data_IF_826578293597
#
_entry.id   IF_826578293597
#
_cell.length_a   1.000
_cell.length_b   1.000
_cell.length_c   1.000
_cell.angle_alpha   90.00
_cell.angle_beta   90.00
_cell.angle_gamma   90.00
#
_symmetry.space_group_name_H-M   'P 1'
#
loop_
_entity.id
_entity.type
_entity.pdbx_description
1 polymer ?
#
# COMPACT_ATOMS: atom_id res chain seq x y z
N UNK A 1 42.66 39.81 -19.63
CA UNK A 1 43.82 38.76 -18.69
C UNK A 1 43.44 37.39 -17.94
N UNK A 2 44.10 36.80 -19.08
CA UNK A 2 43.46 35.43 -17.92
C UNK A 2 44.21 34.99 -16.84
N UNK A 3 43.65 34.51 -15.88
CA UNK A 3 44.31 33.92 -15.11
C UNK A 3 44.24 32.14 -14.68
N UNK A 4 44.43 31.16 -14.89
CA UNK A 4 44.74 29.64 -14.92
C UNK A 4 43.95 29.31 -13.46
N UNK A 5 43.86 28.00 -13.45
CA UNK A 5 43.96 26.62 -12.58
C UNK A 5 45.24 26.22 -11.78
N UNK A 6 44.40 26.15 -10.70
CA UNK A 6 45.44 25.30 -9.81
C UNK A 6 44.88 23.94 -9.28
N UNK A 7 44.94 22.40 -9.08
CA UNK A 7 44.13 21.30 -9.35
C UNK A 7 44.91 20.85 -8.14
N UNK A 8 44.57 20.29 -7.09
CA UNK A 8 44.86 19.53 -5.83
C UNK A 8 43.59 18.50 -5.69
N UNK A 9 44.56 17.43 -5.68
CA UNK A 9 44.13 16.08 -5.70
C UNK A 9 44.37 15.64 -4.16
N UNK A 10 43.03 14.79 -3.64
CA UNK A 10 42.98 14.07 -2.30
C UNK A 10 42.22 13.00 -2.23
N UNK A 11 42.70 11.55 -2.04
CA UNK A 11 41.78 11.15 -2.52
C UNK A 11 41.57 10.06 -0.80
N UNK A 12 40.70 9.31 -0.39
CA UNK A 12 40.36 8.90 0.85
C UNK A 12 38.56 8.76 1.33
N UNK A 13 37.97 8.21 1.51
CA UNK A 13 37.73 6.73 1.59
C UNK A 13 36.20 6.34 2.04
N UNK A 14 35.86 5.06 1.57
CA UNK A 14 34.53 5.11 1.41
C UNK A 14 34.35 4.52 3.15
N UNK A 15 32.78 4.97 3.60
CA UNK A 15 32.28 4.33 4.86
C UNK A 15 30.88 4.65 4.73
N UNK A 16 30.38 3.45 3.93
CA UNK A 16 28.45 3.03 4.02
C UNK A 16 28.01 3.74 5.34
N UNK A 17 27.15 4.45 5.59
CA UNK A 17 26.45 4.44 6.59
C UNK A 17 25.04 4.06 5.73
N UNK A 18 24.03 3.11 6.62
CA UNK A 18 23.45 2.65 6.03
C UNK A 18 21.90 3.70 6.57
N UNK A 19 21.36 4.41 5.47
CA UNK A 19 20.16 5.11 6.11
C UNK A 19 18.85 4.48 6.12
N UNK A 20 18.70 3.69 6.63
CA UNK A 20 17.42 3.18 6.28
C UNK A 20 16.23 3.72 6.51
N UNK A 21 15.01 3.91 5.27
CA UNK A 21 13.67 4.47 5.29
C UNK A 21 13.10 3.59 5.97
N UNK A 22 12.52 4.47 6.69
CA UNK A 22 11.17 4.08 7.50
C UNK A 22 9.94 3.99 6.70
N UNK A 23 9.94 2.16 5.76
CA UNK A 23 8.69 2.17 5.37
C UNK A 23 7.39 2.35 6.37
N UNK A 24 6.56 2.88 5.69
CA UNK A 24 4.55 3.47 6.47
C UNK A 24 4.21 1.91 5.75
N UNK A 25 3.77 1.35 6.60
CA UNK A 25 3.36 -0.09 6.45
C UNK A 25 1.70 0.74 7.00
N UNK A 26 0.90 0.52 6.12
CA UNK A 26 -1.06 0.33 6.53
C UNK A 26 -1.16 -0.80 7.14
N UNK A 27 -1.54 -0.55 7.95
CA UNK A 27 -2.32 -1.89 8.89
C UNK A 27 -3.37 -2.25 8.40
N UNK A 28 -3.79 -3.52 7.90
CA UNK A 28 -5.08 -4.07 7.39
C UNK A 28 -5.46 -4.55 8.86
N UNK A 29 -6.66 -4.72 9.45
CA UNK A 29 -7.47 -5.11 10.23
C UNK A 29 -7.47 -6.24 10.63
N UNK A 30 -5.91 -6.68 11.48
CA UNK A 30 -5.60 -7.58 12.15
C UNK A 30 -5.61 -7.90 13.61
N UNK A 31 -5.75 -8.85 14.14
CA UNK A 31 -6.50 -8.61 15.74
C UNK A 31 -4.42 -8.34 16.54
N UNK A 32 -4.45 -7.44 17.38
CA UNK A 32 -2.96 -7.23 17.61
C UNK A 32 -2.94 -7.98 18.74
N UNK A 33 -1.99 -9.26 18.74
CA UNK A 33 -1.39 -10.29 19.89
C UNK A 33 -0.60 -9.44 20.26
N UNK A 34 -0.11 -9.08 21.43
CA UNK A 34 1.29 -8.51 22.11
C UNK A 34 2.13 -9.82 22.43
N UNK A 35 3.10 -10.20 21.26
CA UNK A 35 3.84 -11.20 21.94
C UNK A 35 5.21 -10.58 23.02
N UNK A 36 5.10 -10.87 23.76
CA UNK A 36 6.61 -10.61 24.63
C UNK A 36 6.80 -11.65 25.08
N UNK A 37 8.20 -11.36 24.23
CA UNK A 37 9.54 -12.43 24.07
C UNK A 37 10.33 -11.57 25.52
N UNK A 38 10.28 -12.06 26.40
CA UNK A 38 11.20 -12.14 27.12
C UNK A 38 12.53 -12.87 27.20
N UNK A 39 13.19 -11.37 26.02
CA UNK A 39 14.86 -12.05 26.16
C UNK A 39 15.99 -11.30 27.47
N UNK A 40 16.42 -11.83 28.20
CA UNK A 40 16.99 -11.94 29.30
C UNK A 40 18.68 -11.76 28.46
N UNK A 41 19.04 -9.80 28.97
CA UNK A 41 20.67 -9.98 29.39
C UNK A 41 20.56 -8.65 29.37
N UNK A 42 21.46 -8.63 30.75
CA UNK A 42 21.73 -7.17 31.93
C UNK A 42 22.51 -6.42 30.60
N UNK A 43 23.52 -5.01 31.55
CA UNK A 43 24.05 -4.94 32.38
C UNK A 43 23.30 -4.01 33.64
N UNK A 44 23.40 -3.73 34.78
CA UNK A 44 23.10 -3.06 36.03
C UNK A 44 23.63 -1.40 35.92
N UNK A 45 22.54 -0.70 35.60
CA UNK A 45 22.95 0.81 36.22
C UNK A 45 21.60 1.18 37.48
N UNK A 46 22.08 1.29 38.18
CA UNK A 46 21.50 1.63 39.69
C UNK A 46 20.57 3.18 39.82
N UNK A 47 19.52 2.74 39.43
CA UNK A 47 18.19 3.98 39.52
C UNK A 47 17.21 2.88 39.86
N UNK A 48 16.19 3.77 40.48
CA UNK A 48 14.99 3.32 41.30
C UNK A 48 13.81 2.54 40.99
N UNK A 49 13.53 1.50 40.31
CA UNK A 49 12.94 0.83 39.78
C UNK A 49 11.32 0.25 40.53
N UNK A 50 11.08 1.46 41.44
CA UNK A 50 10.12 2.03 42.30
C UNK A 50 8.70 2.16 41.44
N UNK A 51 9.24 3.32 40.25
CA UNK A 51 8.41 4.22 39.51
C UNK A 51 8.27 3.30 38.17
N UNK A 52 8.60 2.56 37.45
CA UNK A 52 8.38 2.41 36.41
C UNK A 52 7.01 1.06 36.54
N UNK A 53 7.45 0.42 37.46
CA UNK A 53 6.44 -0.54 38.33
C UNK A 53 5.24 0.32 38.28
N UNK A 54 4.51 1.43 39.26
CA UNK A 54 3.63 1.99 39.48
C UNK A 54 3.27 2.70 38.46
N UNK A 55 3.59 2.93 37.31
CA UNK A 55 3.83 3.09 35.90
C UNK A 55 3.18 2.23 34.80
N UNK A 56 3.64 1.06 34.95
CA UNK A 56 2.91 0.48 33.96
C UNK A 56 1.61 -0.31 34.97
N UNK A 57 1.53 -0.56 35.75
CA UNK A 57 0.29 -0.67 37.09
C UNK A 57 -0.79 0.09 36.24
N UNK A 58 -0.34 1.54 36.30
CA UNK A 58 -1.39 2.57 36.28
C UNK A 58 -1.84 2.69 34.31
N UNK A 59 -1.09 2.10 33.65
CA UNK A 59 -1.39 1.86 32.52
C UNK A 59 -2.23 0.68 32.07
N UNK A 60 -1.84 -0.35 32.81
CA UNK A 60 -2.55 -1.74 32.84
C UNK A 60 -4.06 -1.29 33.43
N UNK A 61 -4.03 -0.63 34.21
CA UNK A 61 -5.61 -0.31 35.14
C UNK A 61 -6.27 0.23 33.90
N UNK A 62 -5.77 1.91 33.11
CA UNK A 62 -6.36 1.99 32.16
C UNK A 62 -6.96 1.71 31.28
N UNK A 63 -6.10 0.52 30.86
CA UNK A 63 -6.19 -0.58 29.44
C UNK A 63 -7.33 -1.32 29.96
N UNK A 64 -7.52 -1.55 31.10
CA UNK A 64 -8.53 -3.02 31.63
C UNK A 64 -10.15 -1.83 31.93
N UNK A 65 -9.78 -0.41 32.17
CA UNK A 65 -11.32 -0.09 32.70
C UNK A 65 -11.24 0.03 31.05
N UNK A 66 -10.88 0.63 30.11
CA UNK A 66 -11.36 1.32 28.90
C UNK A 66 -11.83 -0.28 28.22
N UNK A 67 -11.22 -1.34 28.27
CA UNK A 67 -11.74 -2.89 27.51
C UNK A 67 -12.79 -3.25 28.57
N UNK A 68 -13.41 -2.56 29.44
CA UNK A 68 -14.73 -3.38 30.32
C UNK A 68 -15.47 -2.46 29.72
N UNK A 69 -15.37 -1.50 29.36
CA UNK A 69 -16.20 -0.62 28.43
C UNK A 69 -16.74 -1.12 27.42
N UNK A 70 -16.28 -1.49 26.74
CA UNK A 70 -16.32 -2.48 25.32
C UNK A 70 -16.84 -3.72 25.71
N UNK A 71 -17.40 -4.59 27.16
CA UNK A 71 -17.64 -5.68 27.27
C UNK A 71 -19.72 -5.29 27.22
N UNK A 72 -20.47 -6.03 27.15
CA UNK A 72 -21.76 -6.46 27.62
C UNK A 72 -21.84 -6.02 29.17
N UNK A 73 -22.83 -4.79 29.32
CA UNK A 73 -23.24 -5.06 30.58
C UNK A 73 -23.13 -5.53 31.95
N UNK A 74 -23.39 -6.86 31.59
CA UNK A 74 -23.53 -8.41 32.40
C UNK A 74 -22.20 -9.11 32.48
N UNK A 75 -20.91 -8.20 31.70
CA UNK A 75 -19.73 -8.65 31.76
C UNK A 75 -18.39 -7.59 32.45
N UNK A 76 -19.15 -6.35 33.13
CA UNK A 76 -18.77 -5.43 33.24
C UNK A 76 -18.26 -5.70 34.68
N UNK A 77 -16.88 -4.95 35.09
CA UNK A 77 -16.72 -4.94 36.82
C UNK A 77 -16.18 -6.04 37.21
N UNK A 78 -15.96 -7.20 36.69
CA UNK A 78 -15.94 -8.57 36.89
C UNK A 78 -13.76 -8.38 36.70
N UNK A 79 -13.10 -8.36 37.72
CA UNK A 79 -11.81 -7.74 37.75
C UNK A 79 -10.62 -9.08 37.85
N UNK A 80 -11.43 -9.87 38.02
CA UNK A 80 -10.27 -11.34 38.82
C UNK A 80 -10.83 -12.68 38.27
N UNK A 81 -11.86 -12.70 37.74
CA UNK A 81 -12.72 -14.10 37.11
C UNK A 81 -11.34 -14.34 35.53
N UNK A 82 -10.80 -15.23 35.54
CA UNK A 82 -10.44 -15.54 34.32
C UNK A 82 -11.49 -15.24 33.39
N UNK A 83 -11.21 -14.09 32.56
CA UNK A 83 -12.54 -14.45 31.49
C UNK A 83 -12.52 -15.26 30.20
N UNK A 84 -12.86 -16.44 30.92
CA UNK A 84 -13.41 -17.90 30.19
C UNK A 84 -13.94 -17.30 28.61
N UNK A 85 -13.66 -17.61 27.32
CA UNK A 85 -14.04 -17.38 26.08
C UNK A 85 -15.48 -17.98 26.28
N UNK A 86 -15.74 -18.84 26.97
CA UNK A 86 -16.97 -19.13 27.77
C UNK A 86 -18.09 -18.40 28.15
N UNK A 87 -17.36 -17.60 29.08
CA UNK A 87 -18.31 -16.33 29.65
C UNK A 87 -18.97 -15.55 28.38
N UNK A 88 -18.05 -15.43 27.28
CA UNK A 88 -18.31 -14.22 26.82
C UNK A 88 -19.50 -14.56 25.80
N UNK A 89 -19.09 -16.36 25.22
CA UNK A 89 -19.68 -17.11 24.44
C UNK A 89 -21.22 -17.05 25.32
N UNK A 90 -21.51 -17.48 26.47
CA UNK A 90 -22.40 -17.43 27.21
C UNK A 90 -23.38 -16.07 26.85
N UNK A 91 -22.90 -15.18 27.24
CA UNK A 91 -23.61 -14.02 27.31
C UNK A 91 -24.02 -13.30 25.49
N UNK A 92 -23.37 -13.91 25.07
CA UNK A 92 -23.34 -13.43 23.68
C UNK A 92 -25.02 -14.77 22.92
N UNK A 93 -24.69 -15.26 23.62
CA UNK A 93 -26.02 -16.73 22.76
C UNK A 93 -26.92 -16.51 23.53
N UNK A 94 -27.57 -16.26 25.22
CA UNK A 94 -28.36 -15.33 25.60
C UNK A 94 -28.81 -14.30 25.30
N UNK A 95 -28.31 -13.33 24.40
CA UNK A 95 -28.62 -12.01 23.75
C UNK A 95 -29.07 -12.25 22.45
N UNK A 96 -28.99 -13.28 21.35
CA UNK A 96 -29.34 -13.67 20.77
C UNK A 96 -30.45 -14.16 20.84
N UNK A 97 -30.99 -15.04 21.67
CA UNK A 97 -31.92 -15.91 21.99
C UNK A 97 -33.12 -15.05 22.15
N UNK A 98 -32.57 -13.71 22.83
CA UNK A 98 -33.87 -13.29 23.62
C UNK A 98 -33.97 -12.09 22.50
N UNK A 99 -33.19 -11.48 21.59
CA UNK A 99 -33.18 -10.83 20.38
C UNK A 99 -33.79 -11.62 19.26
N UNK A 100 -34.27 -13.14 19.22
CA UNK A 100 -34.81 -14.03 18.49
C UNK A 100 -36.22 -14.19 19.05
N UNK A 101 -36.55 -14.38 20.79
CA UNK A 101 -38.13 -14.28 21.35
C UNK A 101 -38.95 -13.30 21.18
N UNK A 102 -38.07 -11.85 20.61
CA UNK A 102 -38.17 -10.40 20.23
C UNK A 102 -38.53 -10.52 19.28
N UNK A 103 -38.32 -11.35 18.50
CA UNK A 103 -38.47 -11.39 16.67
C UNK A 103 -38.08 -10.36 15.95
N UNK A 104 -36.71 -9.70 16.74
CA UNK A 104 -35.99 -8.46 16.03
C UNK A 104 -35.35 -8.57 14.55
N UNK A 105 -35.32 -10.21 14.89
CA UNK A 105 -35.02 -10.58 12.79
C UNK A 105 -35.90 -10.76 12.44
N UNK A 106 -37.27 -10.64 12.34
CA UNK A 106 -38.14 -10.69 11.63
C UNK A 106 -38.71 -9.31 10.29
N UNK A 107 -38.57 -8.23 10.73
CA UNK A 107 -38.54 -7.01 10.25
C UNK A 107 -37.47 -6.00 9.64
N UNK A 108 -36.16 -6.94 9.64
CA UNK A 108 -34.51 -6.23 9.43
C UNK A 108 -34.79 -5.59 7.94
N UNK A 109 -34.49 -4.53 7.79
CA UNK A 109 -34.93 -3.60 6.49
C UNK A 109 -33.75 -4.34 5.11
N UNK A 110 -34.89 -4.56 4.50
CA UNK A 110 -33.90 -5.30 3.50
C UNK A 110 -34.32 -6.87 3.21
N UNK A 111 -34.89 -7.43 4.57
CA UNK A 111 -35.39 -8.94 4.13
C UNK A 111 -35.84 -9.43 3.12
N UNK A 112 -35.56 -10.23 2.16
CA UNK A 112 -36.07 -10.72 1.56
C UNK A 112 -35.73 -9.59 -0.54
N UNK A 113 -35.15 -8.62 -0.13
CA UNK A 113 -34.56 -7.63 -0.95
C UNK A 113 -32.89 -8.00 -1.59
N UNK A 114 -32.79 -8.31 -2.72
CA UNK A 114 -30.89 -8.43 -3.41
C UNK A 114 -30.29 -7.77 -2.57
N UNK A 115 -29.36 -7.92 -2.22
CA UNK A 115 -28.03 -6.96 -1.35
C UNK A 115 -28.32 -5.66 -2.21
N UNK A 116 -28.62 -4.83 -1.61
CA UNK A 116 -27.55 -3.71 -2.64
C UNK A 116 -25.82 -3.17 -2.82
N UNK A 117 -25.52 -4.30 -3.71
CA UNK A 117 -23.80 -3.90 -3.63
C UNK A 117 -23.14 -2.93 -4.46
N UNK A 118 -24.41 -1.77 -4.29
CA UNK A 118 -23.62 0.01 -4.78
C UNK A 118 -22.93 0.35 -3.99
N UNK A 119 -23.17 0.40 -2.77
CA UNK A 119 -22.73 1.13 -1.15
C UNK A 119 -21.50 0.52 -0.84
N UNK A 120 -20.49 1.28 -0.78
CA UNK A 120 -19.54 1.15 -0.27
C UNK A 120 -19.49 2.19 1.53
N UNK A 121 -19.94 1.56 2.37
CA UNK A 121 -20.03 2.19 3.47
C UNK A 121 -18.31 2.70 4.19
N UNK A 122 -17.55 1.98 3.60
CA UNK A 122 -15.71 2.43 3.90
C UNK A 122 -15.44 3.26 2.48
N UNK A 123 -16.25 3.84 2.19
CA UNK A 123 -15.98 4.77 0.73
C UNK A 123 -15.94 6.26 1.40
N UNK A 124 -15.33 7.24 0.75
CA UNK A 124 -15.32 8.63 0.75
C UNK A 124 -16.86 9.01 0.44
N UNK A 125 -17.51 9.90 1.17
CA UNK A 125 -19.05 10.24 0.48
C UNK A 125 -18.96 10.96 -0.88
N UNK A 126 -17.46 11.50 -1.07
CA UNK A 126 -17.58 12.36 -2.40
C UNK A 126 -17.17 11.38 -3.14
N UNK A 127 -15.87 10.75 -2.79
CA UNK A 127 -15.69 9.51 -3.86
C UNK A 127 -16.52 8.17 -4.03
N UNK A 128 -17.48 7.92 -3.51
CA UNK A 128 -18.45 7.00 -3.47
C UNK A 128 -19.69 7.38 -4.56
N UNK A 129 -20.09 8.85 -4.90
CA UNK A 129 -20.92 10.05 -5.47
C UNK A 129 -20.33 10.04 -6.75
N UNK A 130 -18.98 10.12 -6.85
CA UNK A 130 -18.63 10.05 -8.18
C UNK A 130 -18.45 9.08 -8.78
N UNK A 131 -18.21 7.81 -8.03
CA UNK A 131 -17.83 6.56 -8.86
C UNK A 131 -19.61 6.38 -9.16
N UNK A 132 -20.12 6.30 -8.32
CA UNK A 132 -21.78 6.59 -9.10
C UNK A 132 -22.31 7.53 -10.00
N UNK A 133 -21.62 8.35 -10.20
CA UNK A 133 -22.70 8.76 -11.43
C UNK A 133 -21.28 8.83 -12.61
N UNK A 134 -20.25 7.97 -12.70
CA UNK A 134 -19.94 7.69 -13.42
C UNK A 134 -20.34 6.55 -14.10
N UNK A 135 -20.33 5.60 -13.08
CA UNK A 135 -21.09 4.12 -13.46
C UNK A 135 -22.13 4.50 -14.38
N UNK A 136 -23.37 5.12 -13.92
CA UNK A 136 -24.34 5.72 -14.02
C UNK A 136 -24.47 6.03 -15.70
N UNK A 137 -23.29 6.44 -16.01
CA UNK A 137 -23.26 7.27 -17.46
C UNK A 137 -22.11 6.25 -18.50
N UNK A 138 -21.96 5.00 -17.40
CA UNK A 138 -20.75 3.94 -17.94
C UNK A 138 -19.90 4.57 -19.07
N UNK A 139 -19.33 5.37 -17.77
CA UNK A 139 -17.65 6.29 -17.82
C UNK A 139 -17.22 5.58 -16.78
N UNK A 140 -15.69 5.22 -17.19
CA UNK A 140 -14.70 5.17 -15.95
C UNK A 140 -14.14 6.35 -15.32
N UNK A 141 -13.08 5.73 -14.52
CA UNK A 141 -12.82 6.84 -13.76
C UNK A 141 -11.22 6.98 -14.38
N UNK A 142 -11.00 8.52 -14.43
CA UNK A 142 -9.64 8.79 -15.14
C UNK A 142 -8.41 7.93 -15.26
N UNK A 143 -8.60 7.29 -13.69
CA UNK A 143 -6.71 6.36 -13.78
C UNK A 143 -7.03 5.17 -14.54
N UNK A 144 -8.29 4.60 -14.49
CA UNK A 144 -8.31 3.62 -15.24
C UNK A 144 -8.32 3.66 -17.06
N UNK A 145 -8.72 5.12 -17.51
CA UNK A 145 -7.96 5.44 -18.81
C UNK A 145 -7.11 5.68 -18.81
N UNK A 146 -6.40 6.41 -17.95
CA UNK A 146 -4.89 6.80 -18.28
C UNK A 146 -4.24 5.51 -18.24
N UNK A 147 -4.62 4.43 -17.22
CA UNK A 147 -3.84 2.84 -17.31
C UNK A 147 -3.97 2.11 -18.42
N UNK A 148 -5.21 2.65 -19.26
CA UNK A 148 -5.41 1.83 -20.84
C UNK A 148 -4.46 2.75 -22.03
N UNK A 149 -4.40 3.95 -22.01
CA UNK A 149 -3.85 4.80 -22.41
C UNK A 149 -2.23 4.34 -22.56
N UNK A 150 -1.39 4.68 -21.20
CA UNK A 150 -0.10 3.90 -21.15
C UNK A 150 0.07 3.10 -21.41
N UNK A 151 -0.73 1.50 -21.26
CA UNK A 151 -0.59 0.51 -21.85
C UNK A 151 -0.36 -0.06 -23.41
N UNK A 152 -1.32 1.03 -24.01
CA UNK A 152 -1.30 1.01 -25.25
C UNK A 152 -0.29 1.80 -25.96
N UNK A 153 0.21 2.56 -25.43
CA UNK A 153 1.34 3.50 -25.89
C UNK A 153 2.26 2.44 -25.75
N UNK A 154 3.03 2.00 -24.54
CA UNK A 154 4.04 0.93 -24.13
C UNK A 154 4.05 -0.26 -25.05
N UNK A 155 3.03 -0.93 -25.69
CA UNK A 155 3.00 -1.77 -26.45
C UNK A 155 3.04 -1.57 -28.10
N UNK A 156 2.57 0.13 -28.56
CA UNK A 156 2.88 0.85 -29.66
C UNK A 156 4.27 1.05 -29.55
N UNK A 157 5.05 1.70 -28.58
CA UNK A 157 6.27 2.02 -28.91
C UNK A 157 7.45 0.58 -28.34
N UNK A 158 6.72 -0.77 -28.21
CA UNK A 158 7.62 -2.19 -27.87
C UNK A 158 8.31 -2.13 -29.71
N UNK A 159 7.05 -2.16 -30.23
CA UNK A 159 6.68 -2.80 -31.50
C UNK A 159 7.57 -1.90 -32.65
N UNK A 160 7.27 -0.49 -32.27
CA UNK A 160 8.30 0.81 -32.92
C UNK A 160 9.86 -0.04 -32.51
N UNK A 161 10.04 0.13 -31.86
CA UNK A 161 11.49 -0.29 -31.37
C UNK A 161 12.13 -1.55 -31.95
N UNK A 162 10.87 -2.82 -31.73
CA UNK A 162 11.44 -3.96 -32.56
C UNK A 162 11.33 -3.85 -33.95
N UNK A 163 10.67 -2.96 -34.37
CA UNK A 163 11.04 -2.94 -35.80
C UNK A 163 11.70 -1.85 -36.39
N UNK A 164 12.55 -1.26 -35.43
CA UNK A 164 13.55 -0.50 -35.48
C UNK A 164 15.30 -1.04 -34.92
N UNK A 165 14.83 -1.98 -34.71
CA UNK A 165 15.84 -2.63 -33.88
C UNK A 165 16.15 -3.85 -35.17
N UNK A 166 15.59 -4.24 -36.38
CA UNK A 166 15.41 -5.32 -37.41
C UNK A 166 15.96 -4.56 -38.28
N UNK A 167 15.87 -3.26 -38.48
CA UNK A 167 16.22 -2.53 -39.65
C UNK A 167 17.99 -1.76 -39.22
N UNK A 168 18.72 -2.07 -38.38
CA UNK A 168 19.77 -2.03 -37.55
C UNK A 168 20.85 -2.96 -38.57
N UNK A 169 20.39 -3.57 -39.54
CA UNK A 169 21.04 -4.13 -40.44
C UNK A 169 21.37 -3.66 -41.79
N UNK A 170 20.72 -2.45 -41.91
CA UNK A 170 21.19 -1.45 -43.35
C UNK A 170 22.54 -0.66 -42.72
N UNK A 171 22.89 -0.33 -44.49
CA UNK A 171 24.59 -0.40 -44.12
C UNK A 171 24.26 1.88 -43.55
N UNK A 172 23.25 2.43 -43.18
CA UNK A 172 23.31 3.80 -41.99
C UNK A 172 22.90 3.87 -41.12
N UNK A 173 24.13 3.55 -40.01
CA UNK A 173 23.58 4.02 -38.57
C UNK A 173 22.39 5.22 -37.84
N UNK A 174 22.93 6.24 -38.91
CA UNK A 174 22.16 7.48 -38.99
C UNK A 174 20.69 7.04 -38.61
N UNK A 175 19.90 6.68 -39.63
CA UNK A 175 18.31 6.44 -39.53
C UNK A 175 18.17 5.78 -37.35
N UNK A 176 18.96 4.80 -37.02
CA UNK A 176 19.05 3.94 -35.86
C UNK A 176 19.10 5.14 -34.82
N UNK A 177 20.16 6.29 -35.14
CA UNK A 177 20.65 6.78 -34.28
C UNK A 177 18.71 8.26 -34.11
N UNK A 178 18.59 8.11 -35.01
CA UNK A 178 17.41 9.23 -35.27
C UNK A 178 16.05 8.65 -34.64
N UNK A 179 16.05 6.92 -34.81
CA UNK A 179 15.01 6.24 -34.68
C UNK A 179 15.28 6.23 -32.96
N UNK A 180 16.41 5.88 -32.45
CA UNK A 180 16.73 5.62 -31.24
C UNK A 180 16.46 7.26 -30.18
N UNK A 181 16.96 8.49 -30.46
CA UNK A 181 16.57 9.68 -30.22
C UNK A 181 14.52 9.70 -30.13
N UNK A 182 14.00 9.82 -31.35
CA UNK A 182 12.61 9.64 -31.30
C UNK A 182 11.85 9.33 -30.11
N UNK A 183 12.58 7.40 -29.79
CA UNK A 183 11.91 6.72 -29.01
C UNK A 183 12.27 6.75 -27.85
N UNK A 184 12.83 7.06 -27.44
CA UNK A 184 13.92 8.15 -25.89
C UNK A 184 12.94 9.45 -25.66
N UNK A 185 12.85 10.04 -26.61
CA UNK A 185 11.71 11.32 -25.71
C UNK A 185 10.18 10.66 -25.81
N UNK A 186 9.79 9.82 -26.62
CA UNK A 186 8.41 9.06 -26.56
C UNK A 186 8.17 8.22 -25.25
N UNK A 187 9.50 7.60 -24.44
CA UNK A 187 9.48 6.98 -23.13
C UNK A 187 9.54 7.88 -22.50
N UNK A 188 9.82 9.21 -22.31
CA UNK A 188 9.98 10.30 -21.31
C UNK A 188 8.53 10.60 -21.66
N UNK A 189 7.77 11.13 -22.44
CA UNK A 189 6.48 11.04 -22.70
C UNK A 189 5.23 10.01 -21.67
N UNK A 190 5.69 8.97 -22.28
CA UNK A 190 4.91 7.78 -21.52
C UNK A 190 5.19 7.80 -19.73
N UNK A 191 6.48 8.06 -19.37
CA UNK A 191 7.05 8.14 -18.25
C UNK A 191 5.92 9.48 -17.51
N UNK A 192 5.95 10.84 -17.87
CA UNK A 192 5.39 11.41 -17.72
C UNK A 192 3.73 10.72 -17.09
N UNK A 193 3.32 10.09 -18.22
CA UNK A 193 1.89 9.84 -17.55
C UNK A 193 1.81 8.28 -16.77
N UNK A 194 2.60 7.74 -16.96
CA UNK A 194 3.18 6.93 -15.41
C UNK A 194 2.67 7.54 -14.33
N UNK A 195 4.11 9.27 -14.08
CA UNK A 195 4.27 9.67 -12.75
C UNK A 195 3.22 10.39 -12.53
N UNK A 196 1.65 10.95 -13.76
CA UNK A 196 0.30 11.33 -13.40
C UNK A 196 -0.81 10.42 -12.53
N UNK A 197 0.06 9.34 -13.66
CA UNK A 197 -1.27 8.02 -13.45
C UNK A 197 -0.98 7.69 -11.42
N UNK A 198 0.59 7.79 -11.28
CA UNK A 198 0.63 7.40 -10.35
C UNK A 198 0.25 8.42 -9.13
N UNK A 199 -0.20 9.63 -8.88
CA UNK A 199 -0.56 10.52 -8.44
C UNK A 199 -1.88 10.41 -8.18
N UNK A 200 -2.55 9.85 -9.20
CA UNK A 200 -4.50 9.77 -8.72
C UNK A 200 -4.75 8.45 -8.87
N UNK A 201 -4.01 7.47 -8.50
CA UNK A 201 -3.98 5.78 -8.41
C UNK A 201 -4.08 6.11 -6.47
N UNK A 202 -5.30 5.06 -6.34
CA UNK A 202 -5.51 4.83 -4.87
C UNK A 202 -3.79 3.51 -4.76
N UNK A 203 -3.28 3.59 -3.66
CA UNK A 203 -2.32 3.05 -3.08
C UNK A 203 -2.47 1.67 -3.19
N UNK A 204 -1.43 1.29 -3.82
CA UNK A 204 -0.71 -0.36 -4.08
C UNK A 204 -1.15 -0.41 -5.68
N UNK A 205 -1.81 0.65 -6.43
CA UNK A 205 -1.78 0.36 -7.74
C UNK A 205 -1.37 1.31 -8.48
N UNK A 206 -0.09 1.70 -8.25
CA UNK A 206 0.88 2.18 -8.85
C UNK A 206 2.06 1.52 -9.72
N UNK A 207 3.09 2.33 -10.72
CA UNK A 207 3.53 1.73 -11.58
C UNK A 207 4.65 1.84 -11.66
N UNK A 208 5.95 0.89 -12.58
CA UNK A 208 6.90 1.44 -12.73
C UNK A 208 7.38 2.53 -13.85
N UNK A 209 7.86 3.53 -13.97
CA UNK A 209 8.33 3.60 -15.56
C UNK A 209 9.35 2.82 -16.35
N UNK A 210 9.34 3.09 -17.73
CA UNK A 210 10.18 2.53 -18.87
C UNK A 210 11.32 2.90 -18.68
N UNK A 211 12.17 2.18 -18.66
CA UNK A 211 13.65 2.23 -18.91
C UNK A 211 14.67 1.85 -19.92
N UNK A 212 14.82 2.82 -20.47
CA UNK A 212 15.82 2.58 -21.53
C UNK A 212 16.78 0.91 -22.45
N UNK A 213 17.23 1.36 -20.90
CA UNK A 213 18.86 0.11 -20.80
C UNK A 213 17.86 -1.43 -20.92
N UNK A 214 17.01 -1.06 -19.93
CA UNK A 214 16.23 -2.42 -19.34
C UNK A 214 15.45 -2.79 -20.48
N UNK A 215 14.98 -2.24 -21.50
CA UNK A 215 14.23 -2.74 -22.88
C UNK A 215 15.06 -2.94 -23.79
N UNK A 216 16.30 -2.77 -23.73
CA UNK A 216 17.19 -2.92 -24.78
C UNK A 216 17.67 -4.54 -23.95
N UNK A 217 18.11 -4.57 -23.13
CA UNK A 217 18.71 -6.28 -22.33
C UNK A 217 17.09 -7.13 -23.00
N UNK A 218 16.28 -6.82 -22.27
CA UNK A 218 15.32 -7.38 -22.92
C UNK A 218 15.19 -7.82 -24.53
N UNK A 219 15.35 -6.82 -25.27
CA UNK A 219 15.27 -7.13 -26.73
C UNK A 219 16.66 -8.12 -27.49
N UNK A 220 17.76 -8.08 -26.63
CA UNK A 220 18.98 -8.94 -26.43
C UNK A 220 18.56 -10.05 -26.31
N UNK A 221 18.23 -10.74 -25.03
CA UNK A 221 17.59 -11.47 -24.62
C UNK A 221 16.67 -12.58 -25.76
N UNK A 222 15.84 -11.62 -26.04
CA UNK A 222 14.69 -12.13 -27.09
C UNK A 222 15.34 -12.58 -28.48
N UNK A 223 16.85 -12.24 -29.05
CA UNK A 223 17.15 -12.14 -29.82
C UNK A 223 18.11 -13.41 -30.06
N UNK A 224 18.65 -13.49 -28.73
CA UNK A 224 19.45 -14.82 -28.67
C UNK A 224 18.80 -16.35 -27.86
N UNK A 225 17.75 -16.04 -27.98
CA UNK A 225 16.84 -17.19 -27.37
C UNK A 225 15.93 -17.72 -29.05
N UNK A 226 16.10 -17.08 -29.84
CA UNK A 226 15.06 -17.77 -31.43
C UNK A 226 16.24 -18.15 -31.98
#
# INVERSE_FOLDING_TARGET
MAARFARSIGALSSSVTHRSAAGIETVSHGVFKPRLVSSSSSPESEFPKTNNKKMTDRLSGVIDVVNDRKLPPELRGQRDAVRSETDIINVVEQRIWHSMEEGKFENLPGKGKPLDLNTNPHADPAEDTLYRILSRNKCAPEWVELNKEIRNRVVEWRSALKRAWTHRGSVDDSEWIEASESLKLQIRDINNKVFRYNLIVPFGRQMLGLNWEKEMDRLKEESTGS
#
